data_IF_048209656247
#
_entry.id   IF_048209656247
#
_cell.length_a   1.000
_cell.length_b   1.000
_cell.length_c   1.000
_cell.angle_alpha   90.00
_cell.angle_beta   90.00
_cell.angle_gamma   90.00
#
_symmetry.space_group_name_H-M   'P 1'
#
loop_
_entity.id
_entity.type
_entity.pdbx_description
1 polymer ?
#
# COMPACT_ATOMS: atom_id res chain seq x y z
N UNK A 1 -29.82 -63.67 -3.10
CA UNK A 1 -29.54 -62.60 -4.06
C UNK A 1 -29.70 -61.39 -2.66
N UNK A 2 -28.41 -60.75 -2.37
CA UNK A 2 -28.27 -59.99 -1.33
C UNK A 2 -28.30 -58.28 -1.37
N UNK A 3 -29.14 -57.86 -0.85
CA UNK A 3 -29.27 -56.52 -1.27
C UNK A 3 -28.56 -55.50 -1.10
N UNK A 4 -27.22 -54.93 -1.11
CA UNK A 4 -26.44 -53.92 -0.81
C UNK A 4 -27.24 -52.72 -0.88
N UNK A 5 -27.98 -51.86 0.35
CA UNK A 5 -28.39 -50.87 0.55
C UNK A 5 -27.37 -49.84 0.78
N UNK A 6 -26.86 -49.09 -0.41
CA UNK A 6 -25.57 -47.87 -0.24
C UNK A 6 -26.51 -46.30 0.29
N UNK A 7 -26.34 -45.91 1.81
CA UNK A 7 -26.43 -44.63 2.00
C UNK A 7 -25.73 -43.57 1.94
N UNK A 8 -25.82 -42.29 0.67
CA UNK A 8 -24.92 -41.84 0.22
C UNK A 8 -25.65 -40.67 1.42
N UNK A 9 -24.71 -40.11 2.09
CA UNK A 9 -24.52 -39.12 2.94
C UNK A 9 -24.15 -37.65 1.89
N UNK A 10 -25.11 -37.00 1.09
CA UNK A 10 -24.65 -35.59 0.37
C UNK A 10 -24.69 -34.81 1.54
N UNK A 11 -23.04 -34.50 2.06
CA UNK A 11 -23.37 -33.26 3.05
C UNK A 11 -23.27 -32.14 2.12
N UNK A 12 -23.86 -31.16 1.92
CA UNK A 12 -23.90 -29.78 1.44
C UNK A 12 -22.93 -29.11 2.26
N UNK A 13 -21.66 -29.17 2.18
CA UNK A 13 -20.90 -28.32 2.62
C UNK A 13 -21.11 -26.72 1.82
N UNK A 14 -22.05 -26.44 2.68
CA UNK A 14 -22.31 -25.32 2.83
C UNK A 14 -21.15 -23.78 2.75
N UNK A 15 -20.21 -23.85 1.74
CA UNK A 15 -19.15 -22.42 1.62
C UNK A 15 -19.90 -21.14 1.69
N UNK A 16 -19.93 -21.18 3.13
CA UNK A 16 -20.32 -19.83 3.27
C UNK A 16 -18.78 -19.04 2.88
N UNK A 17 -19.04 -17.86 1.51
CA UNK A 17 -17.88 -17.43 1.24
C UNK A 17 -17.85 -16.45 2.38
N UNK A 18 -17.83 -16.19 3.23
CA UNK A 18 -17.81 -14.93 4.26
C UNK A 18 -17.08 -13.70 2.68
N UNK A 19 -17.99 -12.85 2.35
CA UNK A 19 -17.98 -11.83 1.24
C UNK A 19 -17.05 -10.77 2.29
N UNK A 20 -15.63 -10.91 2.55
CA UNK A 20 -15.41 -9.91 3.47
C UNK A 20 -15.27 -8.89 2.58
N UNK A 21 -16.00 -7.97 3.53
CA UNK A 21 -15.63 -6.68 2.91
C UNK A 21 -14.97 -5.69 2.23
N UNK A 22 -14.89 -5.42 1.11
CA UNK A 22 -13.79 -5.45 0.13
C UNK A 22 -13.01 -4.12 1.67
N UNK A 23 -11.82 -4.71 1.52
CA UNK A 23 -10.99 -4.55 2.80
C UNK A 23 -10.25 -3.01 1.98
N UNK A 24 -10.66 -2.04 3.16
CA UNK A 24 -10.26 -0.98 2.87
C UNK A 24 -8.99 -0.63 3.66
N UNK A 25 -8.42 0.38 3.02
CA UNK A 25 -6.66 0.28 3.66
C UNK A 25 -7.68 0.89 5.63
N UNK A 26 -7.14 -0.12 6.22
CA UNK A 26 -6.85 0.14 7.91
C UNK A 26 -6.45 1.59 7.64
N UNK A 27 -6.82 2.73 7.91
CA UNK A 27 -6.42 4.31 7.93
C UNK A 27 -6.53 3.66 9.77
N UNK A 28 -5.37 4.11 10.42
CA UNK A 28 -5.58 4.36 11.69
C UNK A 28 -5.60 5.75 12.17
N UNK A 29 -6.67 6.30 13.42
CA UNK A 29 -6.54 7.24 14.11
C UNK A 29 -4.95 7.97 14.18
N UNK A 30 -4.20 6.98 14.75
CA UNK A 30 -2.96 6.96 15.47
C UNK A 30 -2.01 6.09 14.71
N UNK A 31 -0.60 6.46 14.96
CA UNK A 31 0.22 5.07 14.41
C UNK A 31 0.70 4.80 15.59
N UNK A 32 0.65 3.82 15.94
CA UNK A 32 1.79 2.92 17.11
C UNK A 32 3.43 3.25 16.56
N UNK A 33 3.72 4.05 18.17
CA UNK A 33 4.80 3.62 18.26
C UNK A 33 5.92 2.52 18.08
N UNK A 34 6.87 2.36 17.50
CA UNK A 34 7.77 0.81 17.08
C UNK A 34 8.62 1.33 17.05
N UNK A 35 9.57 0.61 17.44
CA UNK A 35 11.20 0.52 17.73
C UNK A 35 11.72 0.25 15.90
N UNK A 36 12.84 0.84 15.64
CA UNK A 36 13.65 0.57 14.47
C UNK A 36 14.44 -0.75 14.99
N UNK A 37 15.25 -1.76 14.09
CA UNK A 37 16.00 -2.29 13.85
C UNK A 37 17.60 -1.47 14.60
N UNK A 38 17.45 -1.86 15.90
CA UNK A 38 18.56 -1.41 16.60
C UNK A 38 20.12 -1.74 14.86
N UNK A 39 21.26 -0.45 14.87
CA UNK A 39 22.25 -0.96 13.60
C UNK A 39 21.42 -0.83 12.22
N UNK A 40 20.46 -0.37 11.73
CA UNK A 40 19.66 -0.46 11.15
C UNK A 40 20.53 0.22 9.67
N UNK A 41 21.24 -0.07 8.72
CA UNK A 41 21.33 0.72 7.41
C UNK A 41 20.83 0.56 6.15
N UNK A 42 20.28 2.26 6.85
CA UNK A 42 19.34 2.75 6.17
C UNK A 42 19.96 2.98 4.03
N UNK A 43 21.25 2.99 4.25
CA UNK A 43 21.79 3.15 2.78
C UNK A 43 21.56 2.24 2.19
N UNK A 44 22.06 0.95 2.43
CA UNK A 44 22.21 0.05 1.85
C UNK A 44 20.18 -0.74 1.88
N UNK A 45 19.90 -0.70 3.02
CA UNK A 45 18.40 -0.97 2.57
C UNK A 45 17.56 -0.20 1.26
N UNK A 46 18.04 1.64 1.36
CA UNK A 46 17.16 2.37 0.05
C UNK A 46 18.01 1.76 -1.14
N UNK A 47 19.11 0.89 -1.36
CA UNK A 47 19.20 1.03 -2.92
C UNK A 47 18.55 -0.33 -3.71
N UNK A 48 17.84 -1.19 -3.69
CA UNK A 48 17.48 -1.95 -3.96
C UNK A 48 16.17 -1.96 -3.97
N UNK A 49 15.46 -3.27 -4.81
CA UNK A 49 14.57 -3.79 -4.75
C UNK A 49 14.26 -5.20 -3.69
N UNK A 50 12.45 -4.46 -3.42
CA UNK A 50 11.97 -5.61 -2.56
C UNK A 50 10.52 -5.87 -2.33
N UNK A 51 10.45 -7.52 -2.30
CA UNK A 51 9.34 -7.58 -2.76
C UNK A 51 8.01 -8.19 -1.89
N UNK A 52 6.99 -7.69 -1.27
CA UNK A 52 5.56 -8.12 0.12
C UNK A 52 5.46 -9.58 -0.64
N UNK A 53 6.23 -10.42 -0.11
CA UNK A 53 5.79 -11.90 0.65
C UNK A 53 4.64 -12.24 1.34
N UNK A 54 4.20 -11.15 2.37
CA UNK A 54 3.20 -10.93 3.41
C UNK A 54 2.49 -9.77 4.22
N UNK A 55 1.62 -9.91 4.59
CA UNK A 55 0.75 -8.66 4.84
C UNK A 55 0.18 -8.94 6.15
N UNK A 56 0.13 -8.42 7.25
CA UNK A 56 -1.22 -8.41 8.28
C UNK A 56 -1.61 -7.17 8.54
N UNK A 57 -2.93 -7.12 8.02
CA UNK A 57 -4.21 -6.29 7.72
C UNK A 57 -3.67 -5.00 6.48
N UNK A 58 -2.93 -5.94 5.48
CA UNK A 58 -2.50 -5.11 4.09
C UNK A 58 -4.31 -5.60 3.67
N UNK A 59 -4.43 -5.01 1.88
CA UNK A 59 -4.93 -5.14 1.12
C UNK A 59 -4.97 -5.95 0.05
N UNK A 60 -5.16 -7.03 -0.46
CA UNK A 60 -5.08 -7.98 -1.61
C UNK A 60 -3.71 -7.13 -2.56
N UNK A 61 -4.13 -6.24 -2.98
CA UNK A 61 -2.93 -5.38 -3.50
C UNK A 61 -1.96 -4.86 -3.07
N UNK A 62 -1.99 -5.80 -2.11
CA UNK A 62 -0.53 -5.11 -1.05
C UNK A 62 0.48 -5.62 -1.06
N UNK A 63 0.06 -7.79 -1.34
CA UNK A 63 0.64 -8.36 -1.45
C UNK A 63 1.57 -8.68 -3.34
N UNK A 64 2.23 -9.04 -3.26
CA UNK A 64 3.22 -9.49 -4.90
C UNK A 64 3.87 -8.46 -5.07
N UNK A 65 3.29 -6.55 -4.42
CA UNK A 65 4.38 -5.90 -4.92
C UNK A 65 5.56 -5.55 -4.51
N UNK A 66 6.25 -5.23 -5.46
CA UNK A 66 7.48 -4.57 -6.21
C UNK A 66 7.76 -3.15 -5.93
N UNK A 67 8.53 -3.16 -4.76
CA UNK A 67 9.22 -1.55 -4.16
C UNK A 67 10.19 -1.31 -4.61
N UNK A 68 10.71 -0.69 -5.66
CA UNK A 68 12.14 -0.22 -5.79
C UNK A 68 12.48 1.21 -5.21
N UNK A 69 13.62 1.26 -4.19
CA UNK A 69 14.34 2.19 -3.50
C UNK A 69 15.55 2.28 -3.66
N UNK A 70 15.68 3.76 -3.27
CA UNK A 70 16.96 4.46 -4.26
C UNK A 70 17.10 5.53 -2.95
N UNK A 71 18.43 6.39 -3.08
CA UNK A 71 18.42 7.20 -2.48
C UNK A 71 18.47 8.62 -3.91
N UNK A 72 18.02 9.84 -3.80
CA UNK A 72 17.64 10.65 -4.57
C UNK A 72 19.19 11.33 -4.58
N UNK A 73 19.46 12.65 -5.52
CA UNK A 73 20.67 13.21 -5.58
C UNK A 73 20.47 14.35 -4.37
N UNK A 74 19.73 14.60 -3.94
CA UNK A 74 19.45 15.35 -2.68
C UNK A 74 19.39 14.59 -1.14
N UNK A 75 20.15 13.02 -1.41
CA UNK A 75 19.84 12.55 -0.62
C UNK A 75 18.91 11.80 0.63
N UNK A 76 18.00 11.79 0.02
CA UNK A 76 15.96 11.77 0.35
C UNK A 76 16.22 10.34 -0.02
N UNK A 77 15.93 9.55 0.87
CA UNK A 77 15.19 8.05 0.43
C UNK A 77 14.21 8.21 -0.58
N UNK A 78 13.93 7.30 -2.03
CA UNK A 78 12.77 7.27 -2.63
C UNK A 78 11.88 5.64 -2.66
N UNK A 79 11.11 6.01 -2.68
CA UNK A 79 10.26 4.03 -2.74
C UNK A 79 9.08 4.52 -3.66
N UNK A 80 9.10 3.61 -5.03
CA UNK A 80 8.53 3.75 -5.81
C UNK A 80 7.79 1.94 -5.84
N UNK A 81 6.60 2.46 -6.20
CA UNK A 81 5.90 0.94 -6.59
C UNK A 81 4.89 1.04 -7.88
N UNK A 82 4.13 0.10 -8.13
CA UNK A 82 3.00 -0.06 -9.05
C UNK A 82 2.25 -0.85 -8.66
N UNK A 83 0.63 -0.34 -8.79
CA UNK A 83 -0.20 -1.81 -8.76
C UNK A 83 -1.83 -1.34 -9.34
N UNK A 84 -2.43 -2.42 -10.17
CA UNK A 84 -3.39 -2.20 -11.05
C UNK A 84 -4.93 -1.96 -9.48
N UNK A 85 -6.02 -0.93 -10.52
CA UNK A 85 -6.85 -1.15 -9.21
C UNK A 85 -7.58 -0.81 -10.46
N UNK A 86 -9.03 -1.59 -10.55
CA UNK A 86 -9.91 -1.46 -11.55
C UNK A 86 -9.53 -1.46 -12.92
N UNK A 87 -8.35 -2.64 -13.48
CA UNK A 87 -7.79 -2.40 -14.83
C UNK A 87 -7.04 -1.10 -15.08
N UNK A 88 -7.08 -0.19 -14.01
CA UNK A 88 -6.09 0.85 -14.33
C UNK A 88 -4.62 1.01 -13.51
N UNK A 89 -3.88 1.23 -14.15
CA UNK A 89 -2.16 1.25 -13.50
C UNK A 89 -2.31 2.05 -12.51
N UNK A 90 -1.43 2.21 -11.58
CA UNK A 90 -1.23 3.33 -10.79
C UNK A 90 0.28 3.58 -10.48
N UNK A 91 1.75 4.16 -10.53
CA UNK A 91 2.15 4.06 -10.27
C UNK A 91 2.45 5.27 -8.81
N UNK A 92 3.15 4.81 -7.89
CA UNK A 92 3.25 5.41 -6.55
C UNK A 92 4.76 5.80 -6.58
N UNK A 93 5.28 7.02 -6.28
CA UNK A 93 6.62 7.38 -5.78
C UNK A 93 6.19 7.97 -4.44
N UNK A 94 7.23 7.78 -3.62
CA UNK A 94 7.12 8.26 -2.37
C UNK A 94 8.63 8.63 -1.80
N UNK A 95 8.96 9.85 -1.60
CA UNK A 95 9.89 10.89 -1.61
C UNK A 95 9.70 11.38 0.64
N UNK A 96 11.12 10.57 0.48
CA UNK A 96 11.42 11.03 2.16
C UNK A 96 11.27 12.40 2.61
N UNK A 97 10.08 13.27 3.62
CA UNK A 97 9.60 14.52 3.69
C UNK A 97 10.95 14.99 5.11
N UNK A 98 11.09 14.03 6.09
CA UNK A 98 12.31 14.56 6.80
C UNK A 98 13.51 14.10 7.02
N UNK A 99 14.21 15.24 7.27
CA UNK A 99 15.70 14.77 7.36
C UNK A 99 16.43 13.74 8.14
N UNK A 100 15.25 13.18 9.67
CA UNK A 100 15.79 12.90 10.26
C UNK A 100 16.26 11.33 9.89
N UNK A 101 17.60 10.73 11.02
CA UNK A 101 18.06 9.80 10.48
C UNK A 101 17.21 8.47 11.43
N UNK A 102 16.48 9.07 12.04
CA UNK A 102 16.03 7.55 12.96
C UNK A 102 13.97 8.05 12.69
N UNK A 103 13.39 6.75 12.81
CA UNK A 103 12.31 6.40 12.79
C UNK A 103 11.13 6.85 13.54
N UNK A 104 9.87 6.88 13.06
CA UNK A 104 9.96 6.34 11.99
C UNK A 104 10.41 7.57 10.95
N UNK A 105 10.40 6.83 9.70
CA UNK A 105 10.49 7.54 8.37
C UNK A 105 9.22 7.83 7.71
N UNK A 106 8.80 9.52 7.89
CA UNK A 106 8.08 9.87 6.85
C UNK A 106 7.98 10.42 5.36
N UNK A 107 7.15 9.71 4.64
CA UNK A 107 7.20 9.89 3.28
C UNK A 107 6.05 10.62 2.86
N UNK A 108 6.35 11.67 1.97
CA UNK A 108 4.90 12.37 0.65
C UNK A 108 5.24 11.22 -0.53
N UNK A 109 4.09 10.99 -0.21
CA UNK A 109 3.66 9.96 -1.86
C UNK A 109 2.58 10.88 -2.51
N UNK A 110 2.80 10.05 -3.59
CA UNK A 110 2.45 10.88 -4.72
C UNK A 110 1.49 9.47 -5.67
N UNK A 111 0.54 9.41 -6.12
CA UNK A 111 -0.27 8.46 -6.92
C UNK A 111 -0.51 9.09 -8.35
N UNK A 112 -0.18 8.24 -9.39
CA UNK A 112 -0.22 8.72 -10.30
C UNK A 112 -1.20 8.05 -11.27
N UNK A 113 -1.93 8.37 -11.88
CA UNK A 113 -2.82 7.55 -12.71
C UNK A 113 -2.59 8.20 -14.34
N UNK A 114 -1.85 7.47 -15.33
CA UNK A 114 -1.09 8.09 -16.37
C UNK A 114 -0.06 9.00 -16.08
N UNK A 115 -0.29 10.28 -16.37
CA UNK A 115 0.12 11.49 -16.02
C UNK A 115 0.37 11.98 -15.12
N UNK A 116 -1.17 11.97 -14.46
CA UNK A 116 -1.80 12.88 -13.55
C UNK A 116 -1.81 12.09 -12.38
N UNK A 117 -1.06 13.31 -11.23
CA UNK A 117 -1.35 13.04 -9.76
C UNK A 117 -3.10 12.95 -9.33
N UNK A 118 -3.22 11.71 -9.26
CA UNK A 118 -5.10 11.46 -8.54
C UNK A 118 -5.17 11.90 -7.14
N UNK A 119 -3.48 11.26 -6.20
CA UNK A 119 -3.99 11.54 -4.54
C UNK A 119 -1.97 11.84 -4.55
N UNK A 120 -2.15 12.27 -3.26
CA UNK A 120 -1.44 12.93 -2.13
C UNK A 120 -1.35 11.80 -0.64
N UNK A 121 -0.75 11.52 -0.14
CA UNK A 121 -0.81 11.62 1.03
C UNK A 121 0.55 11.33 1.62
N UNK A 122 0.73 11.29 2.95
CA UNK A 122 1.95 10.78 3.66
C UNK A 122 2.10 9.31 4.13
N UNK A 123 2.98 8.78 4.59
CA UNK A 123 2.78 7.21 5.65
C UNK A 123 3.94 7.51 6.06
N UNK A 124 3.71 6.99 6.94
CA UNK A 124 5.05 6.38 8.41
C UNK A 124 5.62 4.75 8.17
N UNK A 125 6.90 4.97 7.98
CA UNK A 125 7.66 3.54 8.02
C UNK A 125 9.20 3.33 8.65
N UNK A 126 8.80 2.07 9.39
CA UNK A 126 10.11 1.62 10.75
C UNK A 126 10.26 0.39 10.48
N UNK A 127 11.48 -0.01 10.02
CA UNK A 127 11.77 -1.13 9.57
C UNK A 127 12.23 -1.91 11.13
N UNK A 128 11.11 -3.15 11.71
CA UNK A 128 11.43 -3.49 12.29
C UNK A 128 12.42 -4.52 12.21
N UNK A 129 13.22 -5.34 11.10
CA UNK A 129 13.96 -6.15 11.11
C UNK A 129 13.95 -6.56 9.81
N UNK A 130 15.45 -6.77 9.71
CA UNK A 130 16.00 -6.71 8.38
C UNK A 130 17.56 -7.29 8.57
N UNK A 131 18.18 -8.24 7.52
CA UNK A 131 19.23 -9.15 7.40
C UNK A 131 19.71 -8.89 6.20
N UNK A 132 19.18 -7.62 5.07
CA UNK A 132 19.81 -7.33 3.77
C UNK A 132 19.16 -8.26 2.95
N UNK A 133 18.33 -9.64 2.82
CA UNK A 133 17.71 -10.24 2.22
C UNK A 133 15.94 -10.32 2.43
N UNK A 134 15.93 -10.06 3.85
CA UNK A 134 14.37 -9.71 4.25
C UNK A 134 14.74 -8.77 5.10
N UNK A 135 12.99 -8.48 5.17
CA UNK A 135 12.99 -7.41 5.95
C UNK A 135 11.24 -7.61 6.68
N UNK A 136 11.38 -6.73 7.91
CA UNK A 136 9.76 -6.80 8.50
C UNK A 136 9.76 -5.15 8.81
N UNK A 137 8.39 -4.66 8.15
CA UNK A 137 8.38 -3.46 7.50
C UNK A 137 7.01 -3.33 8.54
N UNK A 138 6.81 -2.06 9.36
CA UNK A 138 5.92 -1.33 10.03
C UNK A 138 5.55 -0.39 8.76
N UNK A 139 4.28 -0.31 8.50
CA UNK A 139 3.57 0.89 7.55
C UNK A 139 2.35 1.83 7.96
N UNK A 140 2.41 2.85 8.16
CA UNK A 140 1.08 3.49 8.60
C UNK A 140 0.81 4.52 8.02
N UNK A 141 -0.90 4.88 7.87
CA UNK A 141 -1.33 5.57 7.16
C UNK A 141 -2.37 6.59 7.97
N UNK A 142 -2.21 7.56 8.10
CA UNK A 142 -3.08 8.18 9.24
C UNK A 142 -3.94 8.44 8.40
N UNK A 143 -5.64 8.69 9.25
CA UNK A 143 -6.84 9.38 7.89
C UNK A 143 -6.51 10.87 8.38
N UNK A 144 -6.71 11.42 7.34
CA UNK A 144 -6.82 12.87 6.68
C UNK A 144 -5.26 13.84 6.25
N UNK A 145 -4.51 12.86 6.03
CA UNK A 145 -3.24 13.24 5.59
C UNK A 145 -3.40 13.06 3.50
N UNK A 146 -4.73 12.51 3.54
CA UNK A 146 -5.07 12.19 1.67
C UNK A 146 -5.87 13.56 1.25
N UNK A 147 -4.88 14.36 0.20
CA UNK A 147 -5.43 15.33 -0.67
C UNK A 147 -6.10 14.71 -1.69
N UNK A 148 -7.24 14.54 -2.00
CA UNK A 148 -7.50 14.36 -2.92
C UNK A 148 -7.74 15.91 -4.32
N UNK A 149 -6.98 15.80 -5.38
CA UNK A 149 -7.49 17.31 -6.06
C UNK A 149 -8.80 17.02 -6.35
N UNK A 150 -10.01 17.95 -6.07
CA UNK A 150 -11.14 17.93 -6.78
C UNK A 150 -10.88 18.77 -7.89
N UNK A 151 -11.85 17.72 -8.98
CA UNK A 151 -11.94 18.22 -10.51
C UNK A 151 -12.59 19.38 -10.85
N UNK A 152 -12.04 20.19 -10.93
CA UNK A 152 -12.88 21.60 -11.37
C UNK A 152 -13.47 20.81 -12.10
N UNK A 153 -15.00 20.82 -11.81
CA UNK A 153 -16.30 20.42 -13.00
C UNK A 153 -16.16 21.86 -13.46
N UNK A 154 -15.75 22.10 -15.00
CA UNK A 154 -15.92 23.26 -15.68
C UNK A 154 -17.65 23.00 -15.77
N UNK A 155 -17.71 24.57 -15.31
CA UNK A 155 -19.88 24.25 -15.63
C UNK A 155 -19.20 24.78 -17.52
N UNK A 156 -19.38 24.42 -18.15
CA UNK A 156 -19.62 25.18 -19.38
C UNK A 156 -21.05 25.71 -18.72
N UNK A 157 -20.94 26.71 -19.17
CA UNK A 157 -22.21 27.49 -19.20
C UNK A 157 -22.05 27.58 -21.05
N UNK A 158 -23.70 27.14 -21.30
CA UNK A 158 -23.59 27.28 -22.36
C UNK A 158 -24.36 28.81 -22.70
N UNK A 159 -24.14 29.43 -24.25
CA UNK A 159 -24.44 30.55 -24.28
C UNK A 159 -26.17 30.49 -24.05
N UNK A 160 -26.45 31.94 -24.23
CA UNK A 160 -27.81 32.63 -24.34
C UNK A 160 -27.97 32.32 -25.86
N UNK A 161 -29.68 31.81 -25.87
CA UNK A 161 -29.86 31.68 -27.43
C UNK A 161 -30.16 33.02 -28.01
N UNK A 162 -29.54 33.13 -29.20
CA UNK A 162 -30.30 34.24 -30.15
C UNK A 162 -31.51 34.25 -30.52
#
# INVERSE_FOLDING_TARGET
MEKLVAVTFLGLVMSTIAQQPPQRPNFLAQCQSVTEKSGFNKEQFFSGDWFVTHAKDGTESTLCRKYTTSVNSGGKSVVQYGYNRYGKERKVSCTQKNENSQAPYIFDCEVKEDEQTVLKYEVQKTILETDGNSALLYRCLQVGTQKKKKKKKKKFLAPPPQ
#
